data_IF_686398462313
#
_entry.id   IF_686398462313
#
_cell.length_a   1.000
_cell.length_b   1.000
_cell.length_c   1.000
_cell.angle_alpha   90.00
_cell.angle_beta   90.00
_cell.angle_gamma   90.00
#
_symmetry.space_group_name_H-M   'P 1'
#
loop_
_entity.id
_entity.type
_entity.pdbx_description
1 polymer ?
#
# COMPACT_ATOMS: atom_id res chain seq x y z
N UNK A 1 19.01 49.98 -31.15
CA UNK A 1 17.24 49.60 -30.77
C UNK A 1 17.15 48.01 -30.85
N UNK A 2 17.08 47.29 -30.67
CA UNK A 2 17.07 45.77 -30.98
C UNK A 2 16.20 45.57 -29.11
N UNK A 3 14.81 45.34 -29.37
CA UNK A 3 14.01 45.10 -28.37
C UNK A 3 13.91 43.55 -28.48
N UNK A 4 15.09 43.13 -27.44
CA UNK A 4 14.78 41.21 -27.60
C UNK A 4 14.15 40.54 -26.54
N UNK A 5 12.62 40.62 -27.19
CA UNK A 5 11.27 40.23 -26.45
C UNK A 5 11.67 39.06 -25.36
N UNK A 6 12.48 39.41 -24.20
CA UNK A 6 12.39 38.14 -23.29
C UNK A 6 11.20 37.03 -23.76
N UNK A 7 11.61 35.98 -24.32
CA UNK A 7 10.51 35.24 -24.13
C UNK A 7 10.23 34.95 -23.03
N UNK A 8 8.84 35.15 -22.37
CA UNK A 8 8.05 35.05 -21.20
C UNK A 8 8.25 32.86 -20.91
N UNK A 9 8.71 32.21 -21.12
CA UNK A 9 8.13 30.73 -20.40
C UNK A 9 7.35 30.89 -19.67
N UNK A 10 5.82 30.44 -19.90
CA UNK A 10 5.40 30.36 -19.00
C UNK A 10 5.95 29.02 -18.17
N UNK A 11 6.07 29.40 -17.21
CA UNK A 11 6.57 28.32 -15.78
C UNK A 11 5.04 27.77 -15.51
N UNK A 12 4.90 26.72 -16.48
CA UNK A 12 3.62 26.35 -16.10
C UNK A 12 3.67 25.81 -14.75
N UNK A 13 2.87 25.63 -13.90
CA UNK A 13 2.65 25.53 -12.45
C UNK A 13 2.60 24.33 -11.94
N UNK A 14 3.98 23.66 -11.39
CA UNK A 14 4.26 22.03 -10.69
C UNK A 14 2.91 21.80 -9.83
N UNK A 15 1.94 21.52 -10.70
CA UNK A 15 0.77 20.82 -10.46
C UNK A 15 -0.60 21.60 -9.83
N UNK A 16 -1.40 21.80 -10.17
CA UNK A 16 -2.66 22.18 -9.78
C UNK A 16 -2.77 20.99 -9.11
N UNK A 17 -3.80 21.54 -7.41
CA UNK A 17 -3.98 20.30 -7.22
C UNK A 17 -5.16 19.36 -7.76
N UNK A 18 -5.11 17.94 -7.71
CA UNK A 18 -6.69 17.30 -8.44
C UNK A 18 -7.61 17.30 -7.79
N UNK A 19 -7.72 17.63 -6.64
CA UNK A 19 -8.89 17.72 -5.75
C UNK A 19 -9.87 19.11 -5.91
N UNK A 20 -10.74 18.75 -6.39
CA UNK A 20 -11.74 20.06 -6.61
C UNK A 20 -13.22 19.50 -5.97
N UNK A 21 -14.04 20.44 -5.26
CA UNK A 21 -15.06 19.92 -4.49
C UNK A 21 -16.21 18.62 -5.26
N UNK A 22 -15.94 18.47 -6.49
CA UNK A 22 -16.33 17.17 -6.80
C UNK A 22 -16.09 16.23 -7.01
N UNK A 23 -14.41 16.38 -6.64
CA UNK A 23 -13.24 15.43 -6.32
C UNK A 23 -12.94 15.55 -5.16
N UNK A 24 -13.17 14.82 -4.01
CA UNK A 24 -12.66 15.79 -2.58
C UNK A 24 -11.60 15.02 -2.39
N UNK A 25 -11.18 13.60 -3.13
CA UNK A 25 -10.22 12.57 -2.63
C UNK A 25 -9.50 12.30 -3.49
N UNK A 26 -9.37 13.09 -5.06
CA UNK A 26 -8.25 12.76 -6.30
C UNK A 26 -6.95 12.52 -5.49
N UNK A 27 -6.64 11.79 -5.81
CA UNK A 27 -4.78 12.02 -5.11
C UNK A 27 -4.26 11.71 -6.41
N UNK A 28 -3.13 12.24 -6.73
CA UNK A 28 -2.44 12.17 -8.27
C UNK A 28 -1.36 10.63 -8.17
N UNK A 29 -0.55 10.57 -9.09
CA UNK A 29 0.03 9.06 -9.10
C UNK A 29 1.36 9.51 -8.20
N UNK A 30 1.49 10.31 -8.20
CA UNK A 30 2.71 10.21 -7.07
C UNK A 30 2.70 10.04 -5.29
N UNK A 31 1.38 10.49 -5.39
CA UNK A 31 0.31 10.15 -4.09
C UNK A 31 0.54 8.56 -3.23
N UNK A 32 -0.14 8.01 -4.47
CA UNK A 32 -0.61 6.60 -4.36
C UNK A 32 1.04 5.85 -4.38
N UNK A 33 2.03 6.22 -5.26
CA UNK A 33 3.37 5.81 -4.97
C UNK A 33 4.02 5.55 -3.78
N UNK A 34 4.39 6.77 -2.89
CA UNK A 34 4.00 6.93 -1.97
C UNK A 34 3.25 6.04 -0.59
N UNK A 35 1.83 6.11 -1.00
CA UNK A 35 0.92 5.51 -0.19
C UNK A 35 1.68 3.75 -0.08
N UNK A 36 2.12 3.31 -1.58
CA UNK A 36 2.63 1.98 -1.53
C UNK A 36 3.67 1.41 -1.22
N UNK A 37 4.41 2.32 -1.50
CA UNK A 37 5.73 2.26 -0.80
C UNK A 37 5.86 1.99 0.46
N UNK A 38 4.97 2.98 1.43
CA UNK A 38 4.76 2.84 2.64
C UNK A 38 4.43 1.41 3.25
N UNK A 39 2.99 0.96 2.28
CA UNK A 39 2.59 0.24 2.72
C UNK A 39 3.02 -1.54 2.49
N UNK A 40 4.25 -1.19 1.54
CA UNK A 40 5.59 -2.06 0.98
C UNK A 40 6.50 -2.19 2.40
N UNK A 41 6.92 -1.20 3.40
CA UNK A 41 7.51 -1.09 4.18
C UNK A 41 6.57 -1.58 5.76
N UNK A 42 5.41 -1.46 5.71
CA UNK A 42 5.07 -1.73 6.49
C UNK A 42 4.34 -2.73 6.57
N UNK A 43 4.09 -3.84 5.72
CA UNK A 43 3.99 -5.16 5.57
C UNK A 43 5.20 -5.88 6.31
N UNK A 44 6.71 -5.25 5.32
CA UNK A 44 7.61 -6.06 5.59
C UNK A 44 8.04 -6.16 7.06
N UNK A 45 7.69 -5.04 7.79
CA UNK A 45 8.35 -4.88 9.13
C UNK A 45 7.69 -5.47 9.95
N UNK A 46 6.13 -5.41 9.57
CA UNK A 46 4.83 -6.08 10.63
C UNK A 46 5.34 -7.89 10.29
N UNK A 47 5.69 -8.24 8.86
CA UNK A 47 5.98 -10.05 8.51
C UNK A 47 7.27 -10.32 9.55
N UNK A 48 8.66 -9.00 9.60
CA UNK A 48 9.55 -9.65 9.85
C UNK A 48 9.44 -9.57 11.70
N UNK A 49 9.10 -8.61 12.02
CA UNK A 49 8.37 -8.96 13.60
C UNK A 49 7.41 -9.55 13.96
N UNK A 50 6.51 -10.67 13.38
CA UNK A 50 5.67 -11.19 13.41
C UNK A 50 6.52 -12.96 13.44
N UNK A 51 7.50 -13.11 12.21
CA UNK A 51 8.15 -14.27 12.39
C UNK A 51 9.37 -14.35 13.06
N UNK A 52 10.39 -12.88 13.84
CA UNK A 52 10.74 -13.14 14.71
C UNK A 52 10.08 -13.15 16.14
N UNK A 53 9.38 -11.85 16.20
CA UNK A 53 8.44 -13.01 17.96
C UNK A 53 7.72 -14.42 17.87
N UNK A 54 7.33 -14.57 16.56
CA UNK A 54 6.45 -16.12 16.98
C UNK A 54 8.15 -17.44 17.20
N UNK A 55 9.23 -17.03 16.34
CA UNK A 55 10.42 -18.07 16.75
C UNK A 55 10.89 -17.80 17.94
N UNK A 56 11.24 -16.46 18.59
CA UNK A 56 11.38 -16.16 20.06
C UNK A 56 10.57 -17.16 20.81
N UNK A 57 8.79 -16.83 20.63
CA UNK A 57 8.39 -17.27 21.61
C UNK A 57 8.36 -19.10 21.62
N UNK A 58 8.66 -19.58 20.42
CA UNK A 58 8.43 -20.89 20.10
C UNK A 58 9.98 -21.89 20.87
N UNK A 59 11.22 -21.21 20.65
CA UNK A 59 12.46 -21.04 21.29
C UNK A 59 11.77 -21.06 22.88
N UNK A 60 11.53 -20.16 23.05
CA UNK A 60 11.09 -19.95 24.86
C UNK A 60 10.60 -21.14 25.40
N UNK A 61 9.43 -21.05 24.67
CA UNK A 61 8.48 -22.19 24.98
C UNK A 61 9.02 -23.76 25.18
N UNK A 62 9.96 -24.08 24.42
CA UNK A 62 10.65 -25.45 24.36
C UNK A 62 12.21 -25.29 24.66
N UNK A 63 12.53 -24.25 25.76
CA UNK A 63 13.61 -24.46 26.23
C UNK A 63 14.76 -24.20 25.56
N UNK A 64 14.83 -24.12 24.20
CA UNK A 64 15.64 -23.84 23.55
C UNK A 64 16.59 -22.31 23.74
N UNK A 65 17.73 -22.58 22.88
CA UNK A 65 18.65 -20.71 22.94
C UNK A 65 17.87 -19.59 22.09
N UNK A 66 17.45 -18.24 21.96
CA UNK A 66 16.42 -17.85 21.66
C UNK A 66 16.69 -17.49 20.07
N UNK A 67 17.97 -17.86 19.69
CA UNK A 67 18.44 -17.68 18.15
C UNK A 67 18.26 -19.11 17.52
N UNK A 68 17.89 -20.07 18.26
CA UNK A 68 18.27 -21.19 17.06
C UNK A 68 16.87 -21.00 16.32
N UNK A 69 17.52 -21.85 14.59
CA UNK A 69 16.47 -21.23 13.74
C UNK A 69 17.15 -20.39 12.81
N UNK A 70 17.10 -19.01 13.39
CA UNK A 70 17.05 -17.92 12.77
C UNK A 70 17.49 -17.98 11.63
N UNK A 71 18.51 -18.39 11.05
CA UNK A 71 19.12 -18.20 9.57
C UNK A 71 18.14 -18.62 8.90
N UNK A 72 17.29 -19.43 9.09
CA UNK A 72 16.10 -19.31 8.41
C UNK A 72 15.03 -18.49 8.07
N UNK A 73 14.52 -18.10 9.14
CA UNK A 73 13.95 -16.88 9.43
C UNK A 73 14.50 -15.49 8.21
N UNK A 74 15.43 -15.40 8.62
CA UNK A 74 16.67 -14.36 7.72
C UNK A 74 15.96 -14.67 6.36
N UNK A 75 16.21 -15.87 6.19
CA UNK A 75 16.40 -16.59 4.75
C UNK A 75 14.47 -16.23 4.18
N UNK A 76 13.66 -16.75 4.94
CA UNK A 76 12.46 -16.43 4.28
C UNK A 76 11.96 -14.53 4.13
N UNK A 77 12.42 -14.08 5.22
CA UNK A 77 12.68 -12.30 4.98
C UNK A 77 13.35 -12.05 3.54
N UNK A 78 14.42 -12.30 3.32
CA UNK A 78 15.01 -11.95 2.32
C UNK A 78 14.35 -12.58 1.34
N UNK A 79 13.41 -13.76 0.51
CA UNK A 79 12.66 -14.18 -0.12
C UNK A 79 11.81 -13.38 -0.58
N UNK A 80 10.97 -13.04 0.86
CA UNK A 80 9.88 -12.12 1.02
C UNK A 80 9.66 -10.98 0.25
N UNK A 81 11.15 -9.96 0.46
CA UNK A 81 11.04 -8.94 0.50
C UNK A 81 10.82 -8.73 -1.40
N UNK A 82 11.40 -9.22 -2.28
CA UNK A 82 11.59 -9.35 -3.85
C UNK A 82 10.07 -10.12 -4.34
N UNK A 83 9.73 -11.26 -3.79
CA UNK A 83 8.32 -11.21 -4.09
C UNK A 83 6.99 -10.35 -4.05
N UNK A 84 6.95 -9.71 -2.80
CA UNK A 84 6.05 -8.68 -1.89
C UNK A 84 6.72 -6.98 -3.13
N UNK A 85 7.84 -6.67 -3.39
CA UNK A 85 7.92 -5.85 -3.82
C UNK A 85 7.53 -5.79 -5.08
N UNK A 86 7.62 -7.37 -6.28
CA UNK A 86 7.23 -7.36 -7.22
C UNK A 86 5.46 -7.18 -6.96
N UNK A 87 4.98 -7.93 -6.22
CA UNK A 87 3.01 -7.80 -6.18
C UNK A 87 3.14 -6.37 -5.91
N UNK A 88 3.76 -5.64 -5.63
CA UNK A 88 3.31 -4.35 -5.27
C UNK A 88 3.61 -3.63 -6.62
N UNK A 89 4.74 -3.29 -7.09
CA UNK A 89 5.15 -2.75 -8.39
C UNK A 89 4.04 -3.07 -9.54
N UNK A 90 3.37 -4.44 -9.38
CA UNK A 90 2.64 -4.89 -10.77
C UNK A 90 1.68 -4.81 -10.92
N UNK A 91 0.40 -5.66 -10.08
CA UNK A 91 -1.05 -5.53 -9.92
C UNK A 91 -1.51 -4.54 -8.25
N UNK A 92 -0.34 -4.81 -7.45
CA UNK A 92 -0.94 -3.81 -6.24
C UNK A 92 -1.11 -2.35 -6.84
N UNK A 93 -0.33 -2.21 -7.21
CA UNK A 93 0.13 -0.58 -7.79
C UNK A 93 -1.18 0.13 -8.79
N UNK A 94 -1.27 -0.99 -9.52
CA UNK A 94 -2.45 -0.52 -10.65
C UNK A 94 -4.03 -0.46 -10.08
N UNK A 95 -4.14 -1.72 -8.97
CA UNK A 95 -5.41 -1.63 -8.27
C UNK A 95 -5.85 -0.62 -7.31
N UNK A 96 -4.69 -0.42 -6.84
CA UNK A 96 -4.79 1.24 -5.48
C UNK A 96 -5.10 2.16 -6.55
N UNK A 97 -4.56 2.65 -8.05
CA UNK A 97 -4.93 3.43 -8.47
C UNK A 97 -6.16 3.56 -9.09
N UNK A 98 -6.93 2.22 -9.59
CA UNK A 98 -7.76 2.11 -10.30
C UNK A 98 -9.01 2.58 -8.94
N UNK A 99 -8.57 1.81 -7.65
CA UNK A 99 -9.81 1.93 -6.61
C UNK A 99 -10.13 3.22 -6.55
N UNK A 100 -8.77 3.58 -6.29
CA UNK A 100 -9.18 5.75 -5.96
C UNK A 100 -9.51 6.59 -6.91
N UNK A 101 -9.18 6.49 -8.25
CA UNK A 101 -9.69 6.82 -9.02
C UNK A 101 -11.71 6.65 -9.04
N UNK A 102 -11.80 5.17 -8.74
CA UNK A 102 -13.35 5.26 -8.84
C UNK A 102 -13.94 5.66 -7.80
N UNK A 103 -13.07 5.80 -6.65
CA UNK A 103 -13.80 6.83 -5.51
C UNK A 103 -13.48 8.13 -4.82
N UNK A 104 -12.60 8.62 -6.53
CA UNK A 104 -12.09 9.98 -6.38
C UNK A 104 -13.16 10.77 -5.85
N UNK A 105 -14.78 10.82 -6.14
CA UNK A 105 -15.80 11.65 -5.47
C UNK A 105 -16.53 10.99 -4.18
N UNK A 106 -15.65 10.10 -3.78
CA UNK A 106 -16.39 9.49 -2.28
C UNK A 106 -16.27 10.41 -1.05
N UNK A 107 -16.23 11.30 -0.37
CA UNK A 107 -15.90 12.36 0.70
C UNK A 107 -15.98 11.53 1.94
N UNK A 108 -16.39 10.53 2.20
CA UNK A 108 -15.99 10.06 3.63
C UNK A 108 -15.16 8.67 3.80
N UNK A 109 -14.03 9.21 4.27
CA UNK A 109 -12.72 8.38 4.82
C UNK A 109 -13.10 7.17 5.23
N UNK A 110 -14.15 6.37 5.73
CA UNK A 110 -14.54 5.19 5.96
C UNK A 110 -14.63 4.01 4.98
N UNK A 111 -15.27 4.61 3.95
CA UNK A 111 -15.35 4.13 2.67
C UNK A 111 -14.03 3.77 2.12
N UNK A 112 -13.29 4.44 1.89
CA UNK A 112 -11.58 4.27 1.27
C UNK A 112 -11.30 3.30 2.11
N UNK A 113 -10.82 3.52 3.57
CA UNK A 113 -10.49 2.73 4.58
C UNK A 113 -11.21 1.25 3.92
N UNK A 114 -12.04 1.35 4.34
CA UNK A 114 -12.76 -0.22 4.15
C UNK A 114 -12.35 -0.70 2.67
N UNK A 115 -12.27 -0.18 1.84
CA UNK A 115 -11.99 -0.17 0.32
C UNK A 115 -10.44 -0.71 0.48
N UNK A 116 -9.56 -0.25 1.00
CA UNK A 116 -8.05 -0.65 0.93
C UNK A 116 -7.60 -1.82 1.57
N UNK A 117 -8.28 -2.00 2.90
CA UNK A 117 -8.23 -2.92 3.87
C UNK A 117 -8.60 -4.05 2.50
N UNK A 118 -9.91 -4.11 2.37
CA UNK A 118 -10.51 -5.38 1.16
C UNK A 118 -9.29 -5.46 0.53
N UNK A 119 -8.99 -4.67 -0.33
CA UNK A 119 -7.77 -4.44 -1.46
C UNK A 119 -6.58 -5.27 -0.92
N UNK A 120 -5.94 -4.71 0.20
CA UNK A 120 -4.92 -5.35 0.90
C UNK A 120 -4.94 -6.57 1.03
N UNK A 121 -6.46 -7.35 1.55
CA UNK A 121 -6.57 -8.80 2.34
C UNK A 121 -6.99 -9.39 1.17
N UNK A 122 -7.40 -9.13 0.07
CA UNK A 122 -7.76 -9.70 -1.28
C UNK A 122 -6.22 -9.81 -1.96
N UNK A 123 -5.37 -8.98 -2.03
CA UNK A 123 -3.96 -9.17 -2.79
C UNK A 123 -3.22 -10.10 -1.80
N UNK A 124 -3.20 -9.67 -0.56
CA UNK A 124 -2.16 -10.48 0.30
C UNK A 124 -2.71 -12.39 0.59
N UNK A 125 -3.68 -12.56 0.27
CA UNK A 125 -4.50 -13.89 0.03
C UNK A 125 -4.07 -14.75 -1.09
N UNK A 126 -4.25 -13.35 -2.16
CA UNK A 126 -3.79 -14.39 -3.39
C UNK A 126 -2.31 -14.45 -3.90
N UNK A 127 -1.71 -13.64 -2.91
CA UNK A 127 -0.36 -13.54 -3.00
C UNK A 127 0.36 -15.21 -2.31
N UNK A 128 -0.69 -15.02 -1.19
CA UNK A 128 -0.38 -15.64 0.15
C UNK A 128 -0.11 -17.71 -1.01
N UNK A 129 -1.33 -17.40 -1.44
CA UNK A 129 -1.91 -18.93 -2.48
C UNK A 129 -0.30 -19.31 -3.66
N UNK A 130 -0.20 -18.26 -4.33
CA UNK A 130 1.12 -18.31 -5.19
C UNK A 130 2.46 -18.75 -4.81
N UNK A 131 2.46 -18.38 -3.66
CA UNK A 131 3.81 -18.22 -2.83
C UNK A 131 3.72 -19.89 -2.47
N UNK A 132 2.53 -20.21 -1.79
CA UNK A 132 2.69 -21.42 -0.83
C UNK A 132 3.10 -22.34 -2.56
N UNK A 133 2.22 -22.53 -3.39
CA UNK A 133 2.57 -23.12 -4.63
C UNK A 133 3.82 -23.26 -5.27
N UNK A 134 4.42 -22.12 -5.46
CA UNK A 134 5.60 -22.13 -5.70
C UNK A 134 7.05 -22.48 -4.89
N UNK A 135 6.67 -22.53 -3.43
CA UNK A 135 7.78 -22.58 -2.62
C UNK A 135 7.73 -23.53 -1.85
N UNK A 136 6.61 -24.47 -1.81
CA UNK A 136 6.88 -25.49 -0.78
C UNK A 136 6.07 -26.82 -1.82
N UNK A 137 5.54 -26.56 -2.97
CA UNK A 137 5.37 -28.35 -4.04
C UNK A 137 4.44 -28.51 -4.36
N UNK A 138 3.48 -28.08 -2.33
CA UNK A 138 2.50 -28.83 -2.11
C UNK A 138 1.71 -29.86 -3.49
N UNK A 139 1.76 -31.15 -2.91
CA UNK A 139 0.87 -32.31 -4.18
C UNK A 139 -0.32 -31.72 -4.05
N UNK A 140 -1.24 -31.46 -5.21
CA UNK A 140 -2.75 -31.18 -5.55
C UNK A 140 -3.62 -31.70 -4.32
N UNK A 141 -3.74 -32.60 -3.46
CA UNK A 141 -4.52 -33.25 -3.17
C UNK A 141 -4.83 -33.40 -1.49
N UNK A 142 -5.68 -32.55 -2.07
CA UNK A 142 -6.40 -31.73 -0.53
C UNK A 142 -7.34 -30.34 -1.03
N UNK A 143 -8.00 -29.79 -1.53
CA UNK A 143 -8.35 -28.63 -2.13
C UNK A 143 -8.69 -27.96 -1.20
N UNK A 144 -9.98 -28.13 -0.26
CA UNK A 144 -10.29 -27.84 0.75
C UNK A 144 -9.57 -27.16 2.11
N UNK A 145 -8.60 -28.03 2.54
CA UNK A 145 -7.59 -27.73 3.60
C UNK A 145 -6.86 -26.65 3.34
N UNK A 146 -6.48 -26.78 1.87
CA UNK A 146 -5.15 -25.56 1.67
C UNK A 146 -5.26 -24.22 1.51
N UNK A 147 -6.84 -24.03 1.45
CA UNK A 147 -7.79 -22.23 0.93
C UNK A 147 -7.84 -22.05 2.38
N UNK A 148 -8.04 -22.77 3.52
CA UNK A 148 -9.05 -22.74 4.90
C UNK A 148 -7.28 -22.58 5.24
N UNK A 149 -6.01 -22.58 4.99
CA UNK A 149 -4.73 -22.46 5.66
C UNK A 149 -4.61 -20.89 6.45
N UNK A 150 -4.64 -21.59 7.89
CA UNK A 150 -4.50 -19.58 8.79
C UNK A 150 -3.23 -18.93 8.14
N UNK A 151 -2.30 -19.39 7.58
CA UNK A 151 -1.29 -18.96 7.22
C UNK A 151 -1.89 -17.39 5.76
N UNK A 152 -2.55 -17.73 5.17
CA UNK A 152 -3.42 -17.23 4.49
C UNK A 152 -3.98 -16.17 4.60
N UNK A 153 -4.55 -16.75 5.75
CA UNK A 153 -5.81 -15.77 6.66
C UNK A 153 -4.91 -14.61 7.26
N UNK A 154 -3.26 -14.84 7.94
CA UNK A 154 -2.68 -14.25 8.48
C UNK A 154 -2.24 -13.12 7.17
N UNK A 155 -1.09 -13.77 6.03
CA UNK A 155 -1.01 -12.77 5.18
C UNK A 155 -1.88 -12.01 4.64
N UNK A 156 -3.17 -12.17 4.68
CA UNK A 156 -4.32 -11.49 4.18
C UNK A 156 -4.30 -10.14 4.94
N UNK A 157 -4.77 -10.77 6.53
CA UNK A 157 -4.83 -9.36 7.30
C UNK A 157 -3.18 -8.53 7.47
N UNK A 158 -1.97 -9.16 7.51
CA UNK A 158 -1.06 -8.53 7.87
C UNK A 158 -1.07 -7.30 6.12
N UNK A 159 -1.48 -7.70 5.13
CA UNK A 159 -1.62 -7.09 3.91
C UNK A 159 -2.73 -5.83 3.54
N UNK A 160 -3.87 -6.01 4.48
CA UNK A 160 -4.77 -5.40 4.74
C UNK A 160 -4.70 -3.99 5.83
N UNK A 161 -3.84 -4.42 6.58
CA UNK A 161 -3.16 -3.47 7.58
C UNK A 161 -2.10 -2.22 7.34
N UNK A 162 -1.18 -3.04 6.35
CA UNK A 162 -0.35 -2.45 5.63
C UNK A 162 -0.67 -1.46 4.60
N UNK A 163 -1.52 -1.90 3.88
CA UNK A 163 -2.86 -1.20 2.88
C UNK A 163 -3.24 0.13 3.21
N UNK A 164 -3.78 -0.28 4.74
CA UNK A 164 -4.87 1.26 4.92
C UNK A 164 -3.56 1.65 5.74
N UNK A 165 -2.53 1.57 6.82
CA UNK A 165 -1.13 2.43 6.48
C UNK A 165 -1.16 3.38 5.83
N UNK A 166 -0.87 2.78 4.75
CA UNK A 166 -0.06 3.24 3.17
C UNK A 166 -1.02 4.25 2.95
N UNK A 167 -2.51 4.13 3.05
CA UNK A 167 -3.53 4.75 2.47
C UNK A 167 -3.62 6.21 3.11
N UNK A 168 -3.70 5.93 4.79
CA UNK A 168 -3.66 6.58 5.64
C UNK A 168 -2.77 7.60 5.52
N UNK A 169 -1.63 7.55 5.60
CA UNK A 169 0.12 8.33 5.43
C UNK A 169 -0.18 9.20 4.33
N UNK A 170 -0.41 8.20 2.96
CA UNK A 170 -1.00 8.95 1.99
C UNK A 170 -2.10 10.62 1.70
N UNK A 171 -2.71 9.87 2.16
CA UNK A 171 -4.33 10.86 2.24
C UNK A 171 -4.12 11.74 3.59
N UNK A 172 -3.54 11.34 4.44
CA UNK A 172 -2.73 12.50 5.53
C UNK A 172 -1.90 13.52 5.04
N UNK A 173 -0.97 13.60 3.99
CA UNK A 173 -0.02 14.03 4.06
C UNK A 173 -0.12 15.18 2.50
N UNK A 174 -1.31 14.29 2.06
CA UNK A 174 -2.17 14.76 0.38
C UNK A 174 -2.92 16.06 0.88
N UNK A 175 -3.92 15.74 2.15
CA UNK A 175 -4.54 16.67 2.31
C UNK A 175 -4.32 18.01 2.65
N UNK A 176 -3.22 17.68 3.73
CA UNK A 176 -2.73 18.90 4.19
C UNK A 176 -1.77 19.79 3.31
N UNK A 177 -1.28 19.10 2.12
CA UNK A 177 -1.01 20.25 1.59
C UNK A 177 -1.28 20.83 0.35
N UNK A 178 -2.49 20.12 -0.32
CA UNK A 178 -2.99 20.62 -1.39
C UNK A 178 -4.86 20.61 -0.80
N UNK A 179 -5.40 21.13 -0.26
CA UNK A 179 -7.00 21.44 0.34
C UNK A 179 -7.86 21.39 -0.68
N UNK A 180 -8.61 21.01 -1.34
CA UNK A 180 -9.89 21.29 -2.48
C UNK A 180 -10.08 22.91 -2.64
N UNK A 181 -9.52 23.78 -3.71
CA UNK A 181 -9.21 24.52 -3.85
C UNK A 181 -10.55 25.64 -4.43
N UNK A 182 -11.80 24.91 -4.18
CA UNK A 182 -12.71 25.82 -5.20
C UNK A 182 -13.41 26.84 -4.25
N UNK A 183 -12.65 27.27 -3.02
CA UNK A 183 -13.39 28.52 -2.45
C UNK A 183 -12.43 29.98 -2.96
N UNK A 184 -11.10 29.73 -3.79
CA UNK A 184 -10.37 30.90 -3.97
C UNK A 184 -11.21 31.75 -5.18
N UNK A 185 -11.86 31.15 -5.80
CA UNK A 185 -11.90 32.26 -7.13
C UNK A 185 -13.00 32.99 -7.33
N UNK A 186 -14.15 32.39 -6.65
CA UNK A 186 -14.89 33.29 -6.41
C UNK A 186 -15.03 34.58 -5.44
N UNK A 187 -14.20 34.95 -4.89
CA UNK A 187 -14.03 36.24 -4.13
C UNK A 187 -12.86 37.15 -4.92
N UNK A 188 -12.75 37.24 -5.85
CA UNK A 188 -11.77 38.25 -6.87
C UNK A 188 -12.49 38.33 -8.26
N UNK A 189 -13.55 38.00 -8.34
CA UNK A 189 -14.06 38.68 -9.61
C UNK A 189 -15.34 39.51 -9.25
N UNK A 190 -15.51 40.67 -7.85
CA UNK A 190 -15.90 41.60 -7.98
C UNK A 190 -15.38 42.47 -6.54
N UNK A 191 -14.53 43.11 -6.76
CA UNK A 191 -14.23 44.71 -6.45
C UNK A 191 -13.56 45.51 -7.81
#
# INVERSE_FOLDING_TARGET
>A
MSDLGAGHIPIRPLSASPRTSQRPMAFTSLEFILGVWVAFLAFNAVLFLSVLGSGVLTNVSEGRPIFDGMAMMFTLTLFSLPISGLVFATYGWLAALGLGKFLAREPRKWVHRIAYLGLGFASGYLSSLVLVELTLGYPTEGAPERFLNPLHFWCAVTAALAALAGWEFASRRALRRNPATDTVVAATTTA
#
